data_IF_368703895400
#
_entry.id   IF_368703895400
#
_cell.length_a   1.000
_cell.length_b   1.000
_cell.length_c   1.000
_cell.angle_alpha   90.00
_cell.angle_beta   90.00
_cell.angle_gamma   90.00
#
_symmetry.space_group_name_H-M   'P 1'
#
loop_
_entity.id
_entity.type
_entity.pdbx_description
1 polymer ?
#
# COMPACT_ATOMS: atom_id res chain seq x y z
N UNK A 1 -0.50 -4.42 -0.45
CA UNK A 1 0.44 -5.11 -1.64
C UNK A 1 1.75 -3.80 -1.27
N UNK A 2 2.49 -4.00 -2.03
CA UNK A 2 3.42 -3.28 -2.35
C UNK A 2 3.85 -1.97 -3.74
N UNK A 3 5.20 -1.74 -4.49
CA UNK A 3 4.83 -0.49 -5.59
C UNK A 3 4.97 -1.18 -6.61
N UNK A 4 5.15 -0.59 -7.63
CA UNK A 4 4.67 -0.80 -9.20
C UNK A 4 3.61 -2.21 -9.57
N UNK A 5 4.21 -3.24 -10.05
CA UNK A 5 3.47 -4.16 -10.64
C UNK A 5 3.11 -5.08 -9.22
N UNK A 6 3.52 -4.59 -7.82
CA UNK A 6 3.10 -5.43 -6.53
C UNK A 6 1.95 -4.57 -5.84
N UNK A 7 2.03 -3.38 -6.37
CA UNK A 7 0.86 -2.44 -5.94
C UNK A 7 -0.60 -3.10 -6.37
N UNK A 8 -1.27 -2.82 -5.35
CA UNK A 8 -3.28 -3.56 -4.90
C UNK A 8 -3.83 -2.07 -4.87
N UNK A 9 -4.11 -1.59 -6.17
CA UNK A 9 -5.11 -0.37 -6.00
C UNK A 9 -6.20 -1.05 -5.30
N UNK A 10 -7.35 0.06 -4.80
CA UNK A 10 -8.75 -0.44 -4.41
C UNK A 10 -9.84 0.55 -4.91
N UNK A 11 -10.47 0.66 -5.88
CA UNK A 11 -11.08 1.84 -6.49
C UNK A 11 -12.51 1.97 -5.47
N UNK A 12 -12.69 0.96 -4.83
CA UNK A 12 -13.83 0.31 -4.33
C UNK A 12 -13.67 0.86 -3.19
N UNK A 13 -12.47 0.61 -2.34
CA UNK A 13 -12.17 1.72 -0.99
C UNK A 13 -12.10 3.12 -1.44
N UNK A 14 -11.74 4.07 -2.41
CA UNK A 14 -11.57 5.00 -2.64
C UNK A 14 -12.69 5.89 -3.09
N UNK A 15 -12.78 7.09 -1.53
CA UNK A 15 -14.31 8.44 -1.97
C UNK A 15 -13.95 9.40 -2.25
N UNK A 16 -14.66 10.15 -2.80
CA UNK A 16 -14.61 11.71 -2.79
C UNK A 16 -15.72 12.33 -2.02
N UNK A 17 -15.26 12.49 -0.42
CA UNK A 17 -17.31 13.21 0.07
C UNK A 17 -17.52 11.91 0.66
N UNK A 18 -16.71 10.74 0.46
CA UNK A 18 -17.73 9.50 1.12
C UNK A 18 -18.23 8.63 0.05
N UNK A 19 -18.71 9.40 -1.43
CA UNK A 19 -18.81 8.59 -2.07
C UNK A 19 -18.10 7.94 -3.15
N UNK A 20 -18.37 6.56 -3.17
CA UNK A 20 -17.33 5.76 -4.33
C UNK A 20 -16.77 6.31 -5.26
N UNK A 21 -15.76 6.23 -6.22
CA UNK A 21 -14.97 6.95 -7.38
C UNK A 21 -15.26 6.21 -8.54
N UNK A 22 -16.42 4.86 -8.39
CA UNK A 22 -16.24 4.39 -9.68
C UNK A 22 -17.89 4.82 -9.79
N UNK A 23 -18.59 5.87 -9.30
CA UNK A 23 -19.86 6.41 -9.23
C UNK A 23 -19.56 7.82 -10.05
N UNK A 24 -17.96 8.11 -9.75
CA UNK A 24 -17.78 9.69 -10.16
C UNK A 24 -17.25 9.86 -12.01
N UNK A 25 -16.20 8.63 -11.87
CA UNK A 25 -15.67 8.70 -12.77
C UNK A 25 -15.61 7.48 -13.91
N UNK A 26 -15.50 7.27 -14.70
CA UNK A 26 -15.40 5.31 -15.90
C UNK A 26 -14.23 4.97 -15.42
N UNK A 27 -14.40 3.86 -16.04
CA UNK A 27 -13.84 2.60 -15.30
C UNK A 27 -12.45 2.90 -16.17
N UNK A 28 -12.39 2.82 -17.42
CA UNK A 28 -10.92 3.32 -18.19
C UNK A 28 -9.91 4.59 -17.72
N UNK A 29 -10.70 5.47 -16.77
CA UNK A 29 -10.16 6.43 -16.05
C UNK A 29 -9.46 6.13 -15.05
N UNK A 30 -9.92 5.23 -14.14
CA UNK A 30 -9.71 4.73 -12.40
C UNK A 30 -8.47 3.77 -12.88
N UNK A 31 -8.91 3.09 -14.17
CA UNK A 31 -7.39 2.04 -14.58
C UNK A 31 -6.45 3.23 -14.73
N UNK A 32 -6.24 3.80 -15.47
CA UNK A 32 -5.56 4.45 -16.23
C UNK A 32 -4.59 5.89 -15.20
N UNK A 33 -5.45 6.10 -13.88
CA UNK A 33 -5.57 6.75 -12.70
C UNK A 33 -4.31 5.84 -11.57
N UNK A 34 -4.93 4.64 -11.39
CA UNK A 34 -4.16 3.07 -10.81
C UNK A 34 -2.81 2.72 -11.91
N UNK A 35 -2.71 2.55 -12.81
CA UNK A 35 -1.53 2.24 -13.42
C UNK A 35 -0.50 3.36 -13.39
N UNK A 36 -0.41 4.53 -13.35
CA UNK A 36 0.08 5.59 -13.47
C UNK A 36 0.41 6.09 -11.64
N UNK A 37 -0.63 5.73 -10.90
CA UNK A 37 -0.07 5.84 -9.15
C UNK A 37 0.83 4.38 -9.51
N UNK A 38 0.65 3.34 -9.79
CA UNK A 38 1.76 2.15 -9.41
C UNK A 38 3.40 2.71 -9.98
N UNK A 39 2.83 3.52 -11.17
CA UNK A 39 4.12 4.12 -12.01
C UNK A 39 5.07 5.35 -11.59
N UNK A 40 4.22 5.96 -10.62
CA UNK A 40 4.33 7.69 -9.82
C UNK A 40 5.77 7.34 -9.45
N UNK A 41 6.41 6.75 -8.83
CA UNK A 41 8.32 6.76 -8.28
C UNK A 41 8.81 6.91 -10.02
N UNK A 42 8.56 6.22 -10.47
CA UNK A 42 9.23 6.05 -11.61
C UNK A 42 8.82 7.42 -12.96
N UNK A 43 8.03 7.48 -13.06
CA UNK A 43 7.66 9.26 -13.20
C UNK A 43 8.66 10.27 -13.37
N UNK A 44 8.62 10.37 -11.79
CA UNK A 44 9.43 11.39 -11.10
C UNK A 44 10.72 11.17 -11.46
N UNK A 45 11.32 10.12 -11.22
CA UNK A 45 12.87 9.52 -11.77
C UNK A 45 12.73 10.12 -13.33
N UNK A 46 11.86 9.77 -13.80
CA UNK A 46 12.23 10.28 -15.91
C UNK A 46 12.13 11.64 -15.32
N UNK A 47 11.81 12.25 -14.63
CA UNK A 47 11.77 13.76 -14.86
C UNK A 47 12.71 14.12 -14.16
N UNK A 48 13.34 13.83 -13.10
CA UNK A 48 14.25 14.38 -12.53
C UNK A 48 15.69 13.99 -13.44
N UNK A 49 15.86 13.43 -13.96
CA UNK A 49 17.01 12.47 -15.15
C UNK A 49 18.25 11.80 -13.75
N UNK A 50 18.09 12.48 -12.23
CA UNK A 50 19.49 12.02 -11.60
C UNK A 50 18.62 11.80 -10.07
N UNK A 51 18.41 10.55 -9.43
CA UNK A 51 17.69 11.04 -7.97
C UNK A 51 16.15 10.38 -8.20
N UNK A 52 16.20 10.40 -7.41
CA UNK A 52 14.29 10.19 -7.46
C UNK A 52 13.37 10.95 -6.33
N UNK A 53 11.67 10.82 -6.10
CA UNK A 53 11.24 11.81 -5.18
C UNK A 53 11.39 11.39 -4.35
N UNK A 54 11.85 12.89 -3.47
CA UNK A 54 11.79 12.95 -1.95
C UNK A 54 11.05 14.16 -1.17
N UNK A 55 10.20 14.80 -1.62
CA UNK A 55 8.81 15.67 -0.66
C UNK A 55 7.84 15.05 -0.66
N UNK A 56 7.26 14.00 -1.69
CA UNK A 56 5.92 13.27 -1.01
C UNK A 56 6.50 12.11 -0.19
N UNK A 57 7.68 11.25 -0.70
CA UNK A 57 7.95 10.47 0.42
C UNK A 57 8.01 10.87 1.90
N UNK A 58 9.08 11.90 2.25
CA UNK A 58 9.29 12.66 3.12
C UNK A 58 8.23 12.74 4.12
N UNK A 59 7.59 13.85 3.35
CA UNK A 59 5.94 13.75 4.25
C UNK A 59 5.24 12.57 4.43
N UNK A 60 4.96 11.54 3.86
CA UNK A 60 4.20 9.87 4.10
C UNK A 60 5.43 9.90 5.45
N UNK A 61 6.42 9.70 5.06
CA UNK A 61 7.63 9.12 6.39
C UNK A 61 6.87 10.53 7.60
N UNK A 62 6.85 11.28 7.71
CA UNK A 62 6.50 12.76 8.97
C UNK A 62 5.14 12.01 9.16
N UNK A 63 3.99 11.80 8.34
CA UNK A 63 2.89 11.55 8.76
C UNK A 63 2.98 10.23 9.77
N UNK A 64 3.55 9.09 9.36
CA UNK A 64 3.84 8.02 10.22
C UNK A 64 4.36 8.17 11.43
N UNK A 65 5.48 9.14 11.63
CA UNK A 65 6.32 9.60 12.66
C UNK A 65 5.29 10.34 13.52
N UNK A 66 4.72 10.88 13.10
CA UNK A 66 3.79 12.33 13.77
C UNK A 66 2.73 10.86 14.56
N UNK A 67 2.16 10.18 13.99
CA UNK A 67 1.12 9.15 14.46
C UNK A 67 2.03 8.25 15.29
N UNK A 68 2.96 7.98 15.67
CA UNK A 68 3.77 7.42 16.55
C UNK A 68 3.62 8.46 18.11
N UNK A 69 4.26 9.62 17.45
CA UNK A 69 4.76 10.81 18.82
C UNK A 69 3.89 11.11 19.08
N UNK A 70 2.92 11.38 18.86
CA UNK A 70 1.50 11.91 19.32
C UNK A 70 0.17 11.12 20.02
N UNK A 71 0.38 9.55 19.58
CA UNK A 71 -0.48 8.61 19.50
C UNK A 71 -1.85 9.08 18.72
N UNK A 72 -2.05 9.56 17.78
CA UNK A 72 -2.81 9.96 16.79
C UNK A 72 -3.85 8.91 16.11
N UNK A 73 -3.01 7.52 16.30
CA UNK A 73 -4.09 6.39 16.04
C UNK A 73 -4.42 6.52 15.08
N UNK A 74 -3.70 6.91 13.81
CA UNK A 74 -4.20 7.00 12.33
C UNK A 74 -4.64 5.65 11.09
N UNK A 75 -5.53 5.79 10.77
CA UNK A 75 -5.72 4.41 9.94
C UNK A 75 -4.41 4.79 8.22
N UNK A 76 -3.53 4.34 8.30
CA UNK A 76 -2.59 4.19 6.93
C UNK A 76 -2.26 2.87 6.39
N UNK A 77 -2.32 2.86 5.25
CA UNK A 77 -1.92 1.80 4.98
C UNK A 77 -0.14 1.79 4.48
N UNK A 78 0.39 0.77 5.78
CA UNK A 78 1.33 0.31 5.84
C UNK A 78 2.32 -1.00 5.77
N UNK A 79 3.76 -0.97 5.51
CA UNK A 79 3.86 -2.62 5.74
C UNK A 79 3.80 -3.18 7.15
N UNK A 80 3.22 -3.99 7.46
CA UNK A 80 2.92 -4.84 8.39
C UNK A 80 3.41 -6.43 8.30
N UNK A 81 3.83 -6.65 9.76
CA UNK A 81 3.93 -8.37 10.04
C UNK A 81 2.22 -9.05 9.36
N UNK A 82 1.92 -10.00 9.23
CA UNK A 82 0.93 -10.20 9.06
C UNK A 82 1.21 -12.10 9.45
N UNK A 83 -0.01 -12.62 10.09
CA UNK A 83 0.26 -13.71 11.54
C UNK A 83 -1.15 -14.44 10.59
N UNK A 84 -1.90 -14.27 9.57
CA UNK A 84 -2.79 -15.36 9.12
C UNK A 84 -3.95 -14.21 8.35
N UNK A 85 -3.89 -12.82 8.39
CA UNK A 85 -4.79 -12.15 7.64
C UNK A 85 -4.61 -12.04 6.10
N UNK A 86 -5.96 -12.28 5.39
CA UNK A 86 -5.60 -12.22 4.23
C UNK A 86 -5.14 -13.88 3.85
N UNK A 87 -5.15 -14.64 4.75
CA UNK A 87 -4.57 -16.01 4.33
C UNK A 87 -3.32 -16.07 4.26
N UNK A 88 -2.61 -14.81 4.69
CA UNK A 88 -1.10 -14.69 4.72
C UNK A 88 -0.19 -14.55 5.87
N UNK A 89 1.25 -15.58 5.76
CA UNK A 89 1.84 -15.67 7.53
C UNK A 89 2.98 -15.30 7.25
N UNK A 90 3.74 -15.20 7.64
CA UNK A 90 5.32 -14.68 8.03
C UNK A 90 5.50 -13.82 7.30
N UNK A 91 4.99 -12.57 6.77
CA UNK A 91 5.16 -11.43 5.72
C UNK A 91 4.80 -10.01 5.82
N UNK A 92 5.83 -9.11 5.65
CA UNK A 92 5.29 -7.83 5.64
C UNK A 92 5.02 -7.52 4.82
N UNK A 93 3.83 -6.41 4.35
CA UNK A 93 3.17 -6.41 3.38
C UNK A 93 2.25 -5.03 3.32
N UNK A 94 1.97 -4.32 2.42
CA UNK A 94 1.51 -3.40 2.89
C UNK A 94 -0.25 -3.50 3.23
N UNK A 95 -0.66 -3.23 4.24
CA UNK A 95 -1.75 -3.37 4.39
C UNK A 95 -2.58 -2.22 5.57
N UNK A 96 -3.77 -1.81 5.22
CA UNK A 96 -4.61 -0.76 6.45
C UNK A 96 -4.15 -1.49 7.83
N UNK A 97 -3.83 -0.02 8.68
CA UNK A 97 -3.38 -0.67 10.09
C UNK A 97 -3.98 0.48 11.22
N UNK A 98 -3.98 0.54 11.89
CA UNK A 98 -3.67 1.80 13.12
C UNK A 98 -2.34 1.76 13.01
N UNK A 99 -1.62 3.26 13.31
CA UNK A 99 -0.60 3.38 13.61
C UNK A 99 -0.66 4.56 15.21
N UNK A 100 -0.39 3.47 16.26
CA UNK A 100 -0.19 5.08 17.48
C UNK A 100 1.21 4.89 18.24
N UNK A 101 1.16 5.19 19.75
CA UNK A 101 2.03 5.02 19.93
C UNK A 101 3.26 4.22 20.19
N UNK A 102 2.40 2.58 19.93
CA UNK A 102 3.19 1.29 20.23
C UNK A 102 3.40 0.69 18.87
N UNK A 103 3.44 1.67 17.75
CA UNK A 103 3.53 1.32 16.06
C UNK A 103 2.34 0.70 15.59
N UNK A 104 2.14 -0.48 15.11
CA UNK A 104 1.11 -1.05 14.28
C UNK A 104 0.20 -1.75 16.09
N UNK A 105 -0.78 -0.80 15.69
CA UNK A 105 -1.51 -1.50 16.93
C UNK A 105 -2.54 -2.14 16.58
N UNK A 106 -3.20 -2.49 15.38
CA UNK A 106 -4.37 -3.23 14.52
C UNK A 106 -3.97 -2.78 12.85
N UNK A 107 -4.35 -4.27 12.84
CA UNK A 107 -4.24 -4.35 11.22
C UNK A 107 -6.03 -4.76 10.61
N UNK A 108 -6.55 -3.64 9.75
CA UNK A 108 -7.67 -4.18 9.15
C UNK A 108 -7.44 -5.21 8.05
N UNK A 109 -8.58 -6.36 8.15
CA UNK A 109 -9.06 -7.08 7.37
C UNK A 109 -10.29 -6.42 5.96
N UNK A 110 -10.08 -6.03 5.42
CA UNK A 110 -10.67 -5.57 4.28
C UNK A 110 -11.73 -6.62 3.42
N UNK A 111 -12.90 -6.61 3.31
CA UNK A 111 -13.42 -7.21 2.17
C UNK A 111 -13.11 -7.18 0.56
N UNK A 112 -12.25 -8.10 0.24
CA UNK A 112 -11.43 -7.71 -1.00
C UNK A 112 -12.17 -9.22 -1.97
N UNK A 113 -12.53 -8.80 -3.13
CA UNK A 113 -13.12 -9.44 -4.17
C UNK A 113 -11.61 -10.74 -4.60
N UNK A 114 -12.56 -11.57 -4.64
CA UNK A 114 -11.30 -12.53 -5.44
C UNK A 114 -10.06 -12.74 -6.35
N UNK A 115 -10.11 -11.09 -6.95
CA UNK A 115 -8.97 -10.74 -7.80
C UNK A 115 -8.17 -9.36 -7.10
N UNK A 116 -8.95 -9.19 -6.12
CA UNK A 116 -7.96 -8.19 -5.09
C UNK A 116 -7.51 -8.83 -4.22
N UNK A 117 -7.62 -10.26 -3.53
CA UNK A 117 -7.07 -11.16 -2.89
C UNK A 117 -6.00 -11.97 -3.43
N UNK A 118 -6.11 -12.17 -4.78
CA UNK A 118 -5.32 -12.90 -5.41
C UNK A 118 -3.69 -11.93 -5.82
N UNK A 119 -4.46 -10.79 -6.01
CA UNK A 119 -3.35 -9.36 -6.30
C UNK A 119 -2.29 -9.07 -5.53
N UNK A 120 -3.11 -9.29 -3.84
CA UNK A 120 -2.55 -9.30 -2.52
C UNK A 120 -1.62 -9.73 -2.39
N UNK A 121 -1.87 -11.67 -2.51
CA UNK A 121 -1.32 -12.76 -2.29
C UNK A 121 -0.06 -12.70 -2.75
N UNK A 122 -0.47 -12.74 -4.44
CA UNK A 122 0.65 -12.63 -5.42
C UNK A 122 1.71 -12.05 -5.34
N UNK A 123 1.54 -10.62 -4.69
CA UNK A 123 2.18 -9.53 -4.13
C UNK A 123 3.44 -9.42 -2.82
N UNK A 124 2.63 -10.36 -1.95
CA UNK A 124 3.17 -11.09 -0.52
C UNK A 124 4.14 -12.19 -1.08
N UNK A 125 3.85 -13.16 -1.94
CA UNK A 125 4.73 -14.13 -2.54
C UNK A 125 6.15 -13.80 -3.09
N UNK A 126 5.82 -12.82 -3.93
CA UNK A 126 6.43 -12.13 -4.55
C UNK A 126 7.90 -11.89 -3.82
N UNK A 127 7.34 -10.87 -2.75
CA UNK A 127 8.42 -10.85 -1.79
C UNK A 127 9.07 -11.84 -0.86
N UNK A 128 8.21 -12.83 -0.53
CA UNK A 128 8.88 -13.74 0.26
C UNK A 128 9.86 -14.56 -1.37
N UNK A 129 9.76 -14.82 -2.09
CA UNK A 129 10.30 -15.13 -3.00
C UNK A 129 11.72 -14.28 -3.03
N UNK A 130 12.05 -13.32 -3.30
CA UNK A 130 12.91 -11.82 -3.36
C UNK A 130 13.90 -12.31 -1.58
N UNK A 131 12.95 -12.40 -0.48
CA UNK A 131 13.73 -12.81 0.74
C UNK A 131 14.70 -14.00 0.91
N UNK A 132 13.90 -15.22 0.29
CA UNK A 132 14.15 -16.04 0.38
C UNK A 132 15.77 -16.09 -0.55
N UNK A 133 15.80 -15.93 -1.43
CA UNK A 133 16.69 -15.46 -2.41
C UNK A 133 17.87 -14.62 -2.24
N UNK A 134 17.44 -13.66 -1.34
CA UNK A 134 18.69 -13.00 -0.41
C UNK A 134 19.36 -13.58 0.77
N UNK A 135 18.11 -13.59 2.11
CA UNK A 135 18.90 -14.08 3.27
C UNK A 135 18.53 -15.64 3.16
N UNK A 136 18.29 -16.74 2.18
CA UNK A 136 18.70 -17.57 2.17
C UNK A 136 16.89 -18.72 3.14
N UNK A 137 16.34 -17.73 3.43
CA UNK A 137 15.25 -18.23 4.52
C UNK A 137 14.17 -19.14 3.65
#
# INVERSE_FOLDING_TARGET
GGHGDTMVPLPRYTTVGGIPITQLIPEDRIEAISARTASGGGEIVKLLERGSAFYAPGSAAAIMAESVLNDRRRVIPASCYLTGQYGLDDVYIGVPCIIGANGVEKIFELDLTDSELESLQGSAHFYKGQLKDILGY
#
